data_IF_239042060216
#
_entry.id   IF_239042060216
#
_cell.length_a   1.000
_cell.length_b   1.000
_cell.length_c   1.000
_cell.angle_alpha   90.00
_cell.angle_beta   90.00
_cell.angle_gamma   90.00
#
_symmetry.space_group_name_H-M   'P 1'
#
loop_
_entity.id
_entity.type
_entity.pdbx_description
1 polymer ?
#
# COMPACT_ATOMS: atom_id res chain seq x y z
N UNK A 1 -1.42 -5.68 19.37
CA UNK A 1 -0.51 -6.63 18.40
C UNK A 1 -1.32 -7.92 18.09
N UNK A 2 -1.99 -8.47 19.36
CA UNK A 2 -3.35 -9.31 18.89
C UNK A 2 -4.31 -9.48 18.10
N UNK A 3 -4.84 -8.14 17.70
CA UNK A 3 -5.86 -7.97 16.76
C UNK A 3 -5.01 -7.76 15.07
N UNK A 4 -4.09 -7.97 15.19
CA UNK A 4 -3.45 -7.30 13.91
C UNK A 4 -3.00 -8.79 12.79
N UNK A 5 -2.61 -9.61 13.90
CA UNK A 5 -2.33 -11.13 13.92
C UNK A 5 -3.73 -12.09 13.29
N UNK A 6 -4.45 -11.86 14.28
CA UNK A 6 -5.89 -12.29 13.63
C UNK A 6 -6.59 -12.11 12.23
N UNK A 7 -6.25 -10.90 12.23
CA UNK A 7 -6.92 -10.40 10.68
C UNK A 7 -5.91 -10.70 9.64
N UNK A 8 -4.50 -10.80 10.08
CA UNK A 8 -4.19 -11.73 8.31
C UNK A 8 -4.20 -12.84 8.57
N UNK A 9 -4.32 -13.48 9.28
CA UNK A 9 -5.12 -15.15 9.73
C UNK A 9 -6.55 -15.47 8.85
N UNK A 10 -7.22 -14.13 9.10
CA UNK A 10 -8.80 -14.28 8.73
C UNK A 10 -8.94 -13.72 6.94
N UNK A 11 -8.14 -13.04 6.66
CA UNK A 11 -7.88 -12.67 5.15
C UNK A 11 -6.27 -13.33 4.59
N UNK A 12 -6.51 -14.87 4.97
CA UNK A 12 -4.90 -15.40 4.36
C UNK A 12 -5.01 -15.16 2.60
N UNK A 13 -6.24 -15.33 1.96
CA UNK A 13 -6.39 -14.79 0.60
C UNK A 13 -6.15 -13.43 0.48
N UNK A 14 -6.51 -12.53 0.64
CA UNK A 14 -5.69 -11.21 0.34
C UNK A 14 -4.23 -11.35 0.62
N UNK A 15 -3.75 -12.00 1.62
CA UNK A 15 -2.36 -11.72 1.73
C UNK A 15 -1.41 -12.35 0.64
N UNK A 16 -2.24 -13.66 0.34
CA UNK A 16 -1.27 -14.68 -0.51
C UNK A 16 -1.16 -13.59 -1.76
N UNK A 17 -2.26 -13.13 -2.28
CA UNK A 17 -2.70 -12.41 -3.57
C UNK A 17 -1.55 -11.38 -3.16
N UNK A 18 -1.72 -10.22 -2.35
CA UNK A 18 -0.59 -9.49 -2.29
C UNK A 18 0.76 -9.89 -2.34
N UNK A 19 1.28 -10.74 -1.57
CA UNK A 19 2.60 -11.43 -1.50
C UNK A 19 2.91 -11.79 -3.06
N UNK A 20 2.11 -12.46 -3.12
CA UNK A 20 2.16 -13.03 -4.85
C UNK A 20 2.93 -11.80 -6.07
N UNK A 21 1.69 -11.01 -6.10
CA UNK A 21 1.66 -10.15 -6.67
C UNK A 21 2.74 -9.24 -6.65
N UNK A 22 3.28 -9.06 -5.31
CA UNK A 22 4.70 -8.35 -4.87
C UNK A 22 5.54 -8.94 -5.32
N UNK A 23 6.03 -10.01 -5.27
CA UNK A 23 7.41 -10.95 -5.53
C UNK A 23 7.25 -11.34 -6.97
N UNK A 24 6.33 -11.31 -8.01
CA UNK A 24 5.89 -11.20 -9.43
C UNK A 24 6.61 -10.14 -9.78
N UNK A 25 6.22 -9.08 -9.34
CA UNK A 25 6.69 -7.67 -9.84
C UNK A 25 8.02 -7.53 -9.55
N UNK A 26 8.46 -7.75 -8.41
CA UNK A 26 10.12 -7.69 -7.62
C UNK A 26 11.03 -8.41 -8.49
N UNK A 27 10.13 -10.00 -9.11
CA UNK A 27 11.42 -10.56 -10.07
C UNK A 27 11.39 -9.84 -11.39
N UNK A 28 10.30 -9.58 -11.95
CA UNK A 28 10.32 -8.78 -12.81
C UNK A 28 11.19 -7.86 -13.08
N UNK A 29 11.28 -6.77 -12.40
CA UNK A 29 11.85 -5.57 -12.05
C UNK A 29 13.17 -5.45 -11.80
N UNK A 30 14.08 -6.59 -11.33
CA UNK A 30 14.75 -7.03 -11.19
C UNK A 30 15.96 -7.27 -12.42
N UNK A 31 14.92 -8.28 -13.05
CA UNK A 31 15.78 -8.91 -14.52
C UNK A 31 15.51 -7.31 -14.60
N UNK A 32 14.38 -6.92 -15.49
CA UNK A 32 14.71 -5.59 -16.19
C UNK A 32 16.11 -4.87 -15.90
N UNK A 33 16.01 -4.66 -14.73
CA UNK A 33 17.50 -3.88 -14.01
C UNK A 33 18.71 -4.31 -14.63
N UNK A 34 18.93 -6.12 -14.12
CA UNK A 34 19.91 -6.52 -14.64
C UNK A 34 20.09 -6.71 -15.64
N UNK A 35 19.32 -6.56 -17.02
CA UNK A 35 19.33 -6.31 -18.46
C UNK A 35 19.58 -4.92 -18.76
N UNK A 36 19.90 -3.96 -18.02
CA UNK A 36 19.92 -2.74 -18.53
C UNK A 36 18.77 -2.22 -18.55
N UNK A 37 17.67 -2.66 -19.19
CA UNK A 37 16.45 -2.34 -20.30
C UNK A 37 16.32 -0.68 -19.03
N UNK A 38 15.43 -0.63 -17.94
CA UNK A 38 15.13 0.10 -16.84
C UNK A 38 16.09 0.44 -15.61
N UNK A 39 15.96 1.65 -15.03
CA UNK A 39 17.09 1.84 -13.98
C UNK A 39 16.72 1.50 -12.86
N UNK A 40 17.38 1.48 -11.78
CA UNK A 40 17.31 1.75 -10.39
C UNK A 40 16.37 2.39 -9.70
N UNK A 41 15.90 3.29 -10.45
CA UNK A 41 14.96 4.44 -9.64
C UNK A 41 13.48 3.49 -9.91
N UNK A 42 13.52 2.32 -10.92
CA UNK A 42 11.88 1.99 -10.24
C UNK A 42 12.21 0.99 -9.79
N UNK A 43 13.13 0.29 -8.89
CA UNK A 43 13.48 -0.50 -8.00
C UNK A 43 12.53 0.13 -6.69
N UNK A 44 13.47 0.87 -6.39
CA UNK A 44 13.03 2.09 -5.01
C UNK A 44 11.86 2.81 -5.70
N UNK A 45 11.18 3.55 -6.79
CA UNK A 45 10.13 3.52 -6.77
C UNK A 45 8.78 2.89 -6.61
N UNK A 46 9.09 1.53 -6.81
CA UNK A 46 7.95 0.17 -6.57
C UNK A 46 8.26 0.09 -5.16
N UNK A 47 9.13 -0.11 -4.49
CA UNK A 47 9.26 -0.36 -2.64
C UNK A 47 8.50 1.03 -1.85
N UNK A 48 8.75 1.75 -2.32
CA UNK A 48 7.72 3.57 -1.92
C UNK A 48 6.50 3.13 -2.25
N UNK A 49 5.93 3.14 -3.53
CA UNK A 49 4.65 2.41 -3.41
C UNK A 49 3.96 1.94 -2.56
N UNK A 50 4.59 0.70 -2.51
CA UNK A 50 4.31 -1.00 -2.24
C UNK A 50 4.28 -0.38 -0.56
N UNK A 51 5.11 0.21 -0.32
CA UNK A 51 4.84 0.70 1.52
C UNK A 51 4.14 1.68 1.80
N UNK A 52 3.67 2.59 0.77
CA UNK A 52 2.67 3.49 1.23
C UNK A 52 1.28 3.04 0.88
N UNK A 53 1.16 2.07 0.16
CA UNK A 53 -0.26 0.96 -0.22
C UNK A 53 -0.24 0.58 1.19
N UNK A 54 0.71 -0.53 1.87
CA UNK A 54 0.56 -1.36 2.83
C UNK A 54 0.28 -0.07 4.44
N UNK A 55 0.64 0.93 4.33
CA UNK A 55 0.89 2.17 5.37
C UNK A 55 -1.22 2.50 5.57
N UNK A 56 -1.44 2.61 4.31
CA UNK A 56 -2.86 2.91 3.96
C UNK A 56 -3.61 1.60 4.33
N UNK A 57 -3.51 0.30 4.20
CA UNK A 57 -4.65 -0.25 4.58
C UNK A 57 -4.26 -0.57 5.87
N UNK A 58 -3.19 -0.32 6.50
CA UNK A 58 -3.26 0.09 7.95
C UNK A 58 -4.27 1.27 9.08
N UNK A 59 -3.77 2.42 8.07
CA UNK A 59 -4.95 3.64 8.74
C UNK A 59 -6.96 2.90 8.29
N UNK A 60 -6.72 2.32 7.06
CA UNK A 60 -8.13 1.74 6.86
C UNK A 60 -8.69 1.24 8.27
N UNK A 61 -7.63 0.38 8.23
CA UNK A 61 -8.25 -0.48 9.63
C UNK A 61 -8.52 -0.45 10.76
N UNK A 62 -7.33 0.74 11.00
CA UNK A 62 -7.98 1.35 12.59
C UNK A 62 -8.55 2.52 12.63
N UNK A 63 -8.30 3.14 11.53
CA UNK A 63 -10.34 3.66 11.20
C UNK A 63 -11.83 3.56 11.45
N UNK A 64 -11.60 2.22 10.85
CA UNK A 64 -12.92 1.54 11.02
C UNK A 64 -13.03 0.40 11.88
N UNK A 65 -11.80 -0.06 13.34
CA UNK A 65 -11.96 -0.07 14.73
C UNK A 65 -12.26 0.39 15.25
N UNK A 66 -11.90 2.15 15.36
CA UNK A 66 -12.21 2.92 16.01
C UNK A 66 -13.55 3.65 16.01
N UNK A 67 -13.86 3.95 14.32
CA UNK A 67 -15.59 4.29 14.29
C UNK A 67 -16.07 3.36 15.11
N UNK A 68 -16.27 1.79 14.97
CA UNK A 68 -17.28 0.49 15.65
C UNK A 68 -16.96 1.11 17.07
N UNK A 69 -16.02 1.47 17.61
CA UNK A 69 -15.80 1.45 19.31
C UNK A 69 -16.10 2.73 19.77
N UNK A 70 -15.65 3.79 19.16
CA UNK A 70 -16.13 5.03 19.90
C UNK A 70 -17.11 5.58 19.43
N UNK A 71 -18.23 5.18 18.11
CA UNK A 71 -19.16 5.95 17.33
C UNK A 71 -18.87 7.27 16.96
N UNK A 72 -17.40 7.96 16.80
CA UNK A 72 -16.59 8.93 17.13
C UNK A 72 -16.50 9.58 15.71
N UNK A 73 -17.04 10.08 15.07
CA UNK A 73 -16.85 10.65 13.54
C UNK A 73 -16.25 11.08 13.22
N UNK A 74 -15.75 12.22 14.47
CA UNK A 74 -14.61 13.50 13.91
C UNK A 74 -13.06 12.35 13.57
N UNK A 75 -12.58 11.23 14.42
CA UNK A 75 -11.94 10.41 14.51
C UNK A 75 -11.56 9.97 13.39
N UNK A 76 -12.88 9.36 12.57
CA UNK A 76 -12.89 8.72 11.24
C UNK A 76 -12.21 9.32 10.41
N UNK A 77 -12.74 10.46 10.61
CA UNK A 77 -12.13 12.26 9.05
C UNK A 77 -10.99 12.14 9.35
N UNK A 78 -10.21 12.26 10.96
CA UNK A 78 -9.23 12.25 10.78
C UNK A 78 -8.00 11.34 10.38
N UNK A 79 -8.14 10.40 10.74
CA UNK A 79 -7.92 9.30 10.05
C UNK A 79 -7.69 9.33 8.44
N UNK A 80 -9.15 9.73 8.00
CA UNK A 80 -9.04 9.49 6.46
C UNK A 80 -8.14 10.52 5.74
N UNK A 81 -8.37 11.83 6.43
CA UNK A 81 -7.70 12.56 5.90
C UNK A 81 -6.04 12.49 6.35
N UNK A 82 -5.37 12.07 7.48
CA UNK A 82 -4.34 11.43 7.34
C UNK A 82 -3.46 10.50 6.58
N UNK A 83 -4.84 9.58 5.94
CA UNK A 83 -4.15 8.45 4.63
C UNK A 83 -3.92 9.43 3.23
N UNK A 84 -4.88 10.50 2.99
CA UNK A 84 -4.69 10.97 2.11
C UNK A 84 -3.74 11.94 1.57
N UNK A 85 -3.40 12.92 2.85
CA UNK A 85 -2.08 13.31 3.07
C UNK A 85 -0.64 13.00 3.07
N UNK A 86 -0.84 11.72 3.20
CA UNK A 86 -0.08 10.69 3.31
C UNK A 86 0.55 10.48 1.82
N UNK A 87 -0.53 9.76 1.40
CA UNK A 87 -0.37 9.63 -0.58
C UNK A 87 0.05 11.12 -1.09
N UNK A 88 -0.31 11.96 -0.70
CA UNK A 88 0.02 12.98 -1.46
C UNK A 88 1.25 13.44 -0.95
N UNK A 89 1.81 13.44 0.21
CA UNK A 89 3.25 13.78 0.91
C UNK A 89 4.40 12.59 -0.33
N UNK A 90 3.77 11.34 -0.38
CA UNK A 90 4.86 10.72 -0.93
C UNK A 90 4.72 10.64 -2.48
N UNK A 91 3.31 11.26 -2.93
CA UNK A 91 3.50 11.29 -4.38
C UNK A 91 4.29 12.27 -4.93
N UNK A 92 4.19 13.43 -3.98
CA UNK A 92 4.97 14.74 -4.46
C UNK A 92 6.71 14.52 -4.05
N UNK A 93 7.38 13.62 -3.07
CA UNK A 93 7.86 12.93 -3.12
C UNK A 93 8.86 12.65 -4.29
N UNK A 94 8.09 11.43 -4.88
CA UNK A 94 8.07 10.73 -5.79
C UNK A 94 8.68 11.74 -7.09
N UNK A 95 7.70 12.95 -7.23
CA UNK A 95 7.51 13.61 -8.37
C UNK A 95 8.59 14.29 -8.26
N UNK A 96 9.37 14.96 -7.26
CA UNK A 96 10.30 16.27 -6.95
C UNK A 96 11.67 15.13 -7.24
N UNK A 97 11.79 14.26 -6.83
CA UNK A 97 13.22 13.50 -6.64
C UNK A 97 12.82 12.32 -7.87
N UNK A 98 12.67 12.54 -9.34
CA UNK A 98 12.69 11.48 -10.46
C UNK A 98 13.89 10.37 -10.63
N UNK A 99 14.97 10.94 -10.39
CA UNK A 99 16.44 10.50 -10.62
C UNK A 99 16.61 9.19 -9.17
N UNK A 100 15.71 9.18 -8.07
CA UNK A 100 15.10 8.33 -6.89
C UNK A 100 14.53 7.26 -7.02
N UNK A 101 13.31 8.12 -7.55
CA UNK A 101 12.51 7.08 -7.86
C UNK A 101 11.66 7.56 -8.94
N UNK A 102 11.33 6.67 -9.72
CA UNK A 102 10.20 6.39 -11.19
C UNK A 102 9.10 6.63 -10.29
N UNK A 103 8.12 7.37 -11.15
CA UNK A 103 7.13 7.65 -10.60
C UNK A 103 5.95 6.19 -11.51
N UNK A 104 6.48 5.98 -12.68
CA UNK A 104 5.94 4.72 -13.03
C UNK A 104 5.58 3.41 -12.01
N UNK A 105 7.28 3.43 -11.78
CA UNK A 105 7.38 1.81 -10.85
C UNK A 105 6.78 2.49 -9.32
N UNK A 106 6.53 3.44 -9.04
CA UNK A 106 5.61 4.02 -8.15
C UNK A 106 4.11 3.74 -8.02
N UNK A 107 3.12 4.11 -9.07
CA UNK A 107 2.28 3.73 -9.97
C UNK A 107 2.03 1.99 -9.60
N UNK A 108 3.00 1.24 -10.07
CA UNK A 108 2.60 0.07 -9.90
C UNK A 108 2.56 -0.59 -8.38
N UNK A 109 3.65 0.13 -7.48
CA UNK A 109 3.63 -0.37 -5.93
C UNK A 109 2.41 0.09 -5.28
N UNK A 110 1.27 1.28 -5.91
CA UNK A 110 0.36 1.35 -5.32
C UNK A 110 -0.73 1.09 -5.66
N UNK A 111 -0.98 0.05 -6.90
CA UNK A 111 -2.03 -0.82 -7.56
C UNK A 111 -2.37 -1.77 -6.13
N UNK A 112 -1.59 -2.70 -5.29
CA UNK A 112 -1.69 -3.41 -3.57
C UNK A 112 -2.89 -2.71 -3.40
N UNK A 113 -3.24 -1.12 -3.30
CA UNK A 113 -4.22 -0.46 -2.12
C UNK A 113 -5.29 -0.63 -2.50
N UNK A 114 -5.58 -1.11 -4.18
CA UNK A 114 -7.02 -1.10 -4.82
C UNK A 114 -7.50 -2.13 -5.09
N UNK A 115 -6.79 -3.17 -4.71
CA UNK A 115 -7.38 -4.75 -3.90
C UNK A 115 -8.28 -4.81 -2.76
N UNK A 116 -7.94 -3.83 -2.00
CA UNK A 116 -8.55 -3.95 -0.23
C UNK A 116 -9.90 -4.07 -0.15
N UNK A 117 -10.28 -3.18 -1.17
CA UNK A 117 -12.20 -3.20 -0.53
C UNK A 117 -12.67 -4.84 -1.82
N UNK A 118 -11.98 -5.12 -2.25
CA UNK A 118 -12.42 -6.63 -2.66
C UNK A 118 -12.76 -7.82 -2.02
N UNK A 119 -11.61 -7.73 -0.91
CA UNK A 119 -11.73 -8.99 0.16
C UNK A 119 -12.33 -9.03 1.49
N UNK A 120 -12.84 -7.59 1.39
CA UNK A 120 -13.09 -6.94 3.25
C UNK A 120 -14.73 -7.08 2.81
N UNK A 121 -15.93 -7.91 1.94
CA UNK A 121 -16.94 -8.28 1.76
C UNK A 121 -18.11 -8.82 3.09
N UNK A 122 -16.90 -9.89 3.55
CA UNK A 122 -17.55 -10.69 4.46
C UNK A 122 -18.15 -9.95 6.10
N UNK A 123 -17.71 -9.22 6.23
CA UNK A 123 -18.78 -8.72 7.37
C UNK A 123 -19.20 -7.05 7.72
N UNK A 124 -20.30 -7.02 7.30
CA UNK A 124 -21.17 -5.75 7.31
C UNK A 124 -22.56 -6.99 7.37
#
# INVERSE_FOLDING_TARGET
>A
MQTFKKWFIKNKLLLIVFTSFFIFTMTTLITLVSLSIINWNWITGFLIGSFTSYLSIYFIKISADLLVKTENHYFFVFLFLSRVGFYMLVTLLVLILPDLFSIEAFLIGIVNSIFYPFFNHKNV
#
